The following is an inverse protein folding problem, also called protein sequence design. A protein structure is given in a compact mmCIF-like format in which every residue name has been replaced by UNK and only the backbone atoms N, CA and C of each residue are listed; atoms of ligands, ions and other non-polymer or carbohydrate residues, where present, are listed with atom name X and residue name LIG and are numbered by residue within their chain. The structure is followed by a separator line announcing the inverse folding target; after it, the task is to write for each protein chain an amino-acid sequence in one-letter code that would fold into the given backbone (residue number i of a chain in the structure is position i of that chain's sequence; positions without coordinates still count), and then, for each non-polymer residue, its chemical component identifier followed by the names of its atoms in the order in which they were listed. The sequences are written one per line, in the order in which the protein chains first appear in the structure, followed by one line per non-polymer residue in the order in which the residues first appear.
data_IF_876774205325
#
_entry.id   IF_876774205325
#
_cell.length_a   1.000
_cell.length_b   1.000
_cell.length_c   1.000
_cell.angle_alpha   90.00
_cell.angle_beta   90.00
_cell.angle_gamma   90.00
#
_symmetry.space_group_name_H-M   'P 1'
#
loop_
_entity.id
_entity.type
_entity.pdbx_description
1 polymer ?
#
# COMPACT_ATOMS: atom_id res chain seq x y z
N UNK A 1 1.40 -19.78 2.19
CA UNK A 1 2.68 -19.30 2.02
C UNK A 1 2.03 -18.72 0.34
N UNK A 2 2.97 -17.24 0.24
CA UNK A 2 2.92 -16.69 -0.88
C UNK A 2 4.03 -16.63 -1.82
N UNK A 3 4.06 -17.00 -2.97
CA UNK A 3 5.54 -17.44 -4.23
C UNK A 3 6.18 -18.15 -3.44
N UNK A 4 6.09 -19.41 -3.41
CA UNK A 4 7.20 -20.40 -2.94
C UNK A 4 8.15 -20.71 -3.89
N UNK A 5 8.36 -20.34 -4.54
CA UNK A 5 9.95 -20.24 -5.91
C UNK A 5 10.94 -19.06 -6.08
N UNK A 6 9.70 -18.23 -5.39
CA UNK A 6 10.75 -16.92 -5.21
C UNK A 6 12.01 -16.68 -4.20
N UNK A 7 13.40 -15.68 -4.43
CA UNK A 7 14.39 -15.77 -3.71
C UNK A 7 14.17 -15.66 -2.31
N UNK A 8 12.49 -14.85 -1.91
CA UNK A 8 12.08 -14.43 -0.18
C UNK A 8 10.75 -14.91 -0.19
N UNK A 9 10.28 -16.39 -0.09
CA UNK A 9 8.91 -16.31 -0.06
C UNK A 9 8.52 -16.06 1.24
N UNK A 10 7.37 -16.00 1.24
CA UNK A 10 6.60 -15.32 2.15
C UNK A 10 5.23 -15.97 2.72
N UNK A 11 5.58 -16.47 4.03
CA UNK A 11 4.68 -17.49 4.88
C UNK A 11 4.11 -16.13 6.03
N UNK A 12 3.08 -16.07 5.70
CA UNK A 12 2.20 -15.12 7.04
C UNK A 12 2.14 -16.01 8.50
N UNK A 13 2.50 -15.68 9.75
CA UNK A 13 2.19 -15.67 10.58
C UNK A 13 1.16 -16.04 11.75
N UNK A 14 0.01 -15.51 11.15
CA UNK A 14 -0.97 -15.29 11.34
C UNK A 14 -2.35 -15.40 10.35
N UNK A 15 -3.22 -15.70 10.75
CA UNK A 15 -4.76 -15.80 9.78
C UNK A 15 -5.11 -13.89 9.95
N UNK A 16 -4.95 -13.91 10.89
CA UNK A 16 -5.38 -12.20 11.27
C UNK A 16 -4.49 -11.08 10.55
N UNK A 17 -4.67 -10.09 9.68
CA UNK A 17 -3.91 -9.26 9.41
C UNK A 17 -4.67 -8.04 9.36
N UNK A 18 -3.78 -6.65 9.33
CA UNK A 18 -4.40 -5.06 8.70
C UNK A 18 -5.10 -5.04 7.34
N UNK A 19 -6.15 -4.88 7.12
CA UNK A 19 -6.93 -4.86 5.97
C UNK A 19 -6.37 -3.72 5.40
N UNK A 20 -6.74 -3.56 3.50
CA UNK A 20 -6.00 -1.71 3.06
C UNK A 20 -6.78 -1.18 3.21
N UNK A 21 -5.66 0.22 4.00
CA UNK A 21 -6.37 1.29 4.26
C UNK A 21 -5.82 2.70 3.76
N UNK A 22 -5.90 3.62 3.05
CA UNK A 22 -4.56 4.21 2.58
C UNK A 22 -4.34 5.53 3.32
N UNK A 23 -3.01 5.79 3.22
CA UNK A 23 -2.99 7.09 3.98
C UNK A 23 -3.30 8.00 3.03
N UNK A 24 -4.04 9.14 3.88
CA UNK A 24 -5.14 10.10 3.12
C UNK A 24 -6.42 10.05 3.44
N UNK A 25 -6.86 8.25 3.34
CA UNK A 25 -8.02 8.10 4.09
C UNK A 25 -7.80 8.17 5.65
N UNK A 26 -6.75 7.65 6.29
CA UNK A 26 -5.94 7.12 7.27
C UNK A 26 -4.98 8.85 7.28
N UNK A 27 -4.97 9.12 8.93
CA UNK A 27 -4.09 9.94 9.28
C UNK A 27 -2.87 9.58 9.34
N UNK A 28 -1.94 10.50 9.30
CA UNK A 28 -0.56 9.54 9.33
C UNK A 28 -0.14 9.05 11.03
N UNK A 29 -0.62 9.47 11.84
CA UNK A 29 -0.75 8.72 13.41
C UNK A 29 -1.51 7.57 13.24
N UNK A 30 -2.91 7.38 12.81
CA UNK A 30 -3.42 6.21 12.43
C UNK A 30 -2.41 4.70 11.43
N UNK A 31 -1.70 5.50 10.09
CA UNK A 31 -1.13 4.32 9.54
C UNK A 31 0.15 3.87 10.81
N UNK A 32 0.92 5.08 11.78
CA UNK A 32 2.01 4.56 12.19
C UNK A 32 1.30 3.87 13.31
N UNK A 33 0.74 3.89 13.83
CA UNK A 33 0.07 3.27 15.39
C UNK A 33 -0.37 1.57 14.37
N UNK A 34 -0.56 1.84 13.35
CA UNK A 34 -1.03 0.07 12.43
C UNK A 34 0.26 -0.19 12.13
N UNK A 35 0.98 0.56 12.06
CA UNK A 35 2.43 -0.78 11.31
C UNK A 35 3.10 -0.75 12.58
N UNK A 36 3.44 -0.18 13.73
CA UNK A 36 3.67 -0.94 14.59
C UNK A 36 3.30 -1.95 15.74
N UNK A 37 1.69 -1.35 16.00
CA UNK A 37 0.92 -2.74 15.94
C UNK A 37 1.22 -4.19 15.42
N UNK A 38 1.06 -4.09 13.97
CA UNK A 38 1.23 -5.57 12.87
C UNK A 38 2.73 -6.11 13.15
N UNK A 39 3.83 -5.08 13.37
CA UNK A 39 5.37 -5.37 13.69
C UNK A 39 5.27 -6.15 14.99
N UNK A 40 4.90 -5.13 15.95
CA UNK A 40 5.04 -6.19 17.62
C UNK A 40 4.37 -7.43 17.42
N UNK A 41 3.00 -7.72 16.54
CA UNK A 41 2.20 -9.07 16.55
C UNK A 41 2.83 -10.23 15.83
N UNK A 42 3.75 -9.75 14.91
CA UNK A 42 4.06 -10.43 13.62
C UNK A 42 2.81 -10.43 12.88
N UNK A 43 2.02 -9.42 12.75
CA UNK A 43 0.99 -9.82 11.41
C UNK A 43 1.40 -8.71 10.38
N UNK A 44 0.48 -8.82 9.00
CA UNK A 44 1.19 -7.85 7.79
C UNK A 44 0.06 -6.56 8.14
N UNK A 45 0.56 -5.91 7.05
CA UNK A 45 -0.29 -4.36 7.19
C UNK A 45 -0.62 -4.06 5.60
N UNK A 46 -1.60 -3.92 4.82
CA UNK A 46 -1.58 -3.57 3.76
C UNK A 46 -1.71 -2.23 3.49
N UNK A 47 -0.79 -1.62 2.56
CA UNK A 47 -0.75 -0.33 2.41
C UNK A 47 -2.05 0.33 2.17
N UNK A 48 -3.11 -0.14 1.51
CA UNK A 48 -4.28 0.34 0.03
C UNK A 48 -4.08 0.76 -0.77
N UNK A 49 -4.93 1.30 -1.77
CA UNK A 49 -4.70 1.70 -2.98
C UNK A 49 -4.05 3.17 -3.25
N UNK A 50 -3.91 3.74 -1.98
CA UNK A 50 -3.10 5.02 -2.17
C UNK A 50 -1.59 5.46 -2.45
N UNK A 51 -0.89 4.03 -2.52
CA UNK A 51 0.48 3.94 -2.49
C UNK A 51 1.51 4.13 -1.46
N UNK A 52 2.39 3.64 -1.34
CA UNK A 52 3.57 3.52 -0.03
C UNK A 52 3.90 4.26 0.66
N UNK A 53 3.22 4.76 1.43
CA UNK A 53 4.08 5.90 2.53
C UNK A 53 5.12 5.46 3.62
N UNK A 54 6.28 6.38 4.22
CA UNK A 54 7.16 5.90 4.49
C UNK A 54 6.43 5.28 6.01
N UNK A 55 5.60 5.81 6.67
CA UNK A 55 4.70 5.63 7.84
C UNK A 55 4.26 4.06 7.63
N UNK A 56 3.64 3.65 6.78
CA UNK A 56 3.42 1.87 6.46
C UNK A 56 4.94 1.47 6.99
N UNK A 57 6.10 1.44 6.22
CA UNK A 57 7.25 1.16 6.35
C UNK A 57 7.68 1.48 7.85
N UNK A 58 7.29 2.41 8.85
CA UNK A 58 7.72 3.34 10.11
C UNK A 58 8.08 1.92 11.00
N UNK A 59 6.83 0.54 10.75
CA UNK A 59 7.04 -0.42 12.10
C UNK A 59 8.08 -1.00 11.95
N UNK A 60 8.44 -1.14 10.40
CA UNK A 60 9.56 -2.13 10.16
C UNK A 60 9.11 -3.79 10.16
N UNK A 61 7.44 -3.53 10.28
CA UNK A 61 6.91 -4.96 9.76
C UNK A 61 6.82 -5.33 8.13
N UNK A 62 6.02 -6.62 8.23
CA UNK A 62 5.84 -7.11 7.04
C UNK A 62 4.87 -5.98 6.23
N UNK A 63 4.67 -5.86 5.05
CA UNK A 63 3.78 -5.25 4.06
C UNK A 63 3.46 -5.43 3.36
N UNK A 64 2.17 -5.50 3.28
CA UNK A 64 1.58 -6.00 1.69
C UNK A 64 0.98 -4.31 0.97
N UNK A 65 2.01 -4.40 -0.41
CA UNK A 65 1.40 -3.16 -1.23
C UNK A 65 0.26 -3.35 -2.09
N UNK A 66 -0.48 -2.45 -2.02
CA UNK A 66 -1.78 -2.58 -2.44
C UNK A 66 -1.82 -1.78 -4.18
N UNK A 67 -2.05 -2.64 -5.48
CA UNK A 67 -2.21 -1.74 -6.70
C UNK A 67 -3.60 -1.46 -6.82
N UNK A 68 -4.38 -0.29 -6.66
CA UNK A 68 -6.08 -0.77 -7.42
C UNK A 68 -5.95 0.48 -8.63
N UNK A 69 -7.00 0.59 -9.47
CA UNK A 69 -6.77 0.87 -10.69
C UNK A 69 -6.39 2.29 -11.09
N UNK A 70 -6.19 2.82 -10.21
CA UNK A 70 -5.55 4.30 -10.31
C UNK A 70 -3.79 4.21 -10.48
N UNK A 71 -3.28 3.30 -9.88
CA UNK A 71 -2.03 2.66 -9.72
C UNK A 71 -0.83 3.67 -9.02
N UNK A 72 -2.01 4.40 -7.60
CA UNK A 72 -1.28 5.24 -6.92
C UNK A 72 0.60 4.73 -6.86
N UNK A 73 1.05 5.48 -6.67
CA UNK A 73 2.81 5.01 -5.79
C UNK A 73 3.59 4.28 -7.14
N UNK A 74 2.44 3.77 -8.38
CA UNK A 74 3.71 2.70 -9.87
C UNK A 74 2.96 3.26 -10.55
N UNK A 75 2.59 4.79 -10.89
CA UNK A 75 2.16 5.27 -12.27
C UNK A 75 2.89 5.75 -12.56
N UNK A 76 2.79 6.13 -14.31
CA UNK A 76 3.71 6.71 -14.88
C UNK A 76 2.95 8.17 -15.20
N UNK A 77 2.89 9.47 -15.21
CA UNK A 77 2.44 10.68 -15.53
C UNK A 77 1.28 10.51 -16.71
N UNK A 78 1.26 9.71 -17.50
CA UNK A 78 -0.34 9.23 -18.42
C UNK A 78 -0.80 8.67 -18.23
N UNK A 79 -0.19 8.00 -16.73
CA UNK A 79 -1.35 6.74 -15.64
C UNK A 79 -1.47 5.49 -16.13
N UNK A 80 -0.25 5.23 -17.25
CA UNK A 80 0.33 4.12 -17.24
C UNK A 80 0.67 3.13 -15.73
N UNK A 81 1.16 2.05 -15.91
CA UNK A 81 1.75 0.91 -15.13
C UNK A 81 3.50 1.33 -15.21
N UNK A 82 3.85 2.02 -14.03
CA UNK A 82 5.22 2.07 -13.96
C UNK A 82 5.47 1.26 -13.34
N UNK A 83 6.59 -0.21 -14.24
CA UNK A 83 7.01 -1.35 -13.93
C UNK A 83 8.21 -1.13 -13.00
N UNK A 84 9.32 -0.02 -13.21
CA UNK A 84 10.13 0.40 -12.70
C UNK A 84 9.94 0.42 -11.60
N UNK A 85 9.19 1.62 -10.83
CA UNK A 85 8.92 2.16 -9.87
C UNK A 85 7.86 0.31 -8.98
N UNK A 86 7.08 -0.31 -9.64
CA UNK A 86 6.72 -1.17 -8.87
C UNK A 86 7.84 -2.34 -8.83
N UNK A 87 9.05 -2.81 -9.84
CA UNK A 87 10.41 -3.52 -8.69
C UNK A 87 11.06 -3.06 -8.03
N UNK A 88 11.24 -1.95 -8.00
CA UNK A 88 11.97 -0.92 -6.94
C UNK A 88 10.90 -1.35 -5.49
N UNK A 89 9.89 -1.18 -5.43
CA UNK A 89 8.60 -1.61 -4.17
C UNK A 89 8.68 -3.02 -4.13
N UNK A 90 8.65 -3.96 -4.88
CA UNK A 90 8.96 -5.60 -5.25
C UNK A 90 10.08 -6.04 -4.53
N UNK A 91 11.50 -5.05 -4.54
CA UNK A 91 12.58 -5.50 -3.89
C UNK A 91 12.35 -4.88 -2.43
N UNK A 92 12.06 -4.11 -1.74
CA UNK A 92 11.83 -3.27 -0.73
C UNK A 92 12.00 -4.82 0.21
N UNK A 93 12.75 -4.61 1.31
CA UNK A 93 12.89 -5.85 2.53
C UNK A 93 11.73 -5.67 2.97
N UNK A 94 10.54 -4.86 3.41
CA UNK A 94 9.25 -4.73 4.08
C UNK A 94 8.32 -5.06 2.82
N UNK A 95 8.39 -4.91 1.84
CA UNK A 95 7.70 -5.24 0.95
C UNK A 95 7.31 -7.19 1.06
N UNK A 96 6.67 -7.73 1.06
CA UNK A 96 6.07 -9.31 1.57
C UNK A 96 5.37 -9.70 0.12
N UNK A 97 4.79 -9.11 -0.11
CA UNK A 97 4.21 -8.96 -1.41
C UNK A 97 3.18 -7.90 -2.14
N UNK A 98 2.94 -8.01 -3.87
CA UNK A 98 1.91 -7.16 -4.12
C UNK A 98 0.34 -7.59 -4.23
N UNK A 99 -0.52 -7.08 -4.03
CA UNK A 99 -2.02 -7.14 -4.07
C UNK A 99 -2.62 -6.14 -5.27
N UNK A 100 -3.17 -7.19 -6.19
CA UNK A 100 -3.95 -6.29 -6.97
C UNK A 100 -5.53 -6.47 -6.58
N UNK A 101 -5.84 -5.16 -6.49
CA UNK A 101 -7.28 -4.78 -5.90
C UNK A 101 -7.86 -4.58 -6.98
N UNK A 102 -9.42 -5.65 -7.45
CA UNK A 102 -9.82 -5.74 -8.58
C UNK A 102 -11.30 -4.93 -8.17
N UNK A 103 -11.67 -4.99 -6.84
CA UNK A 103 -13.09 -4.63 -6.09
C UNK A 103 -12.66 -3.90 -4.88
N UNK A 104 -14.02 -3.43 -4.15
CA UNK A 104 -14.23 -3.24 -2.70
C UNK A 104 -15.85 -3.47 -2.48
N UNK A 105 -15.59 -4.20 -1.40
CA UNK A 105 -17.25 -4.58 -1.32
C UNK A 105 -18.31 -3.25 -0.58
N UNK A 106 -17.59 -2.28 0.10
CA UNK A 106 -17.76 -0.37 -0.02
C UNK A 106 -18.38 0.00 -1.23
N UNK A 107 -17.99 -0.12 -2.65
CA UNK A 107 -18.25 0.77 -3.22
C UNK A 107 -18.19 -0.56 -4.77
N UNK A 108 -19.05 -1.37 -4.84
CA UNK A 108 -18.77 -2.30 -6.06
C UNK A 108 -18.95 -1.22 -7.35
N UNK A 109 -18.39 -1.71 -7.90
CA UNK A 109 -17.78 -0.87 -9.54
C UNK A 109 -17.40 0.34 -9.45
N UNK A 110 -16.80 0.91 -8.55
CA UNK A 110 -15.79 2.41 -7.95
C UNK A 110 -14.72 2.12 -7.48
N UNK A 111 -13.40 2.98 -7.48
CA UNK A 111 -12.34 3.12 -7.15
C UNK A 111 -12.43 3.69 -6.00
N UNK A 112 -11.12 3.28 -4.67
CA UNK A 112 -11.32 4.41 -3.71
C UNK A 112 -11.24 6.11 -4.29
N UNK A 113 -11.79 6.90 -3.36
CA UNK A 113 -12.46 8.23 -3.74
C UNK A 113 -11.49 8.97 -2.50
N UNK A 114 -10.78 9.80 -2.96
CA UNK A 114 -9.81 10.89 -1.92
C UNK A 114 -10.61 12.42 -2.67
N UNK A 115 -10.93 12.99 -1.42
CA UNK A 115 -11.60 14.33 -1.77
C UNK A 115 -9.94 15.15 -2.41
N UNK A 116 -10.08 15.76 -3.30
CA UNK A 116 -9.13 16.95 -4.13
C UNK A 116 -8.38 17.79 -2.51
N UNK A 117 -9.25 17.99 -1.93
CA UNK A 117 -8.97 19.04 -0.86
C UNK A 117 -8.16 18.00 0.39
N UNK A 118 -7.80 16.94 0.79
CA UNK A 118 -6.92 16.18 0.94
C UNK A 118 -5.75 15.51 0.30
N UNK A 119 -5.65 15.60 -0.50
CA UNK A 119 -4.61 16.23 -1.74
C UNK A 119 -3.30 16.59 -1.39
N UNK A 120 -2.46 16.17 -0.14
CA UNK A 120 -1.82 17.19 0.62
C UNK A 120 -0.29 17.62 -0.52
N UNK A 121 0.59 18.00 -0.70
CA UNK A 121 2.02 17.51 -1.28
C UNK A 121 2.82 16.73 -1.16
N UNK A 122 2.69 15.72 0.30
CA UNK A 122 2.58 14.45 0.25
C UNK A 122 1.93 13.38 0.04
N UNK A 123 0.73 13.34 -0.03
CA UNK A 123 -0.48 12.43 -0.67
C UNK A 123 -0.17 12.72 -2.34
N UNK A 124 0.26 13.59 -2.63
CA UNK A 124 0.71 14.27 -4.10
C UNK A 124 1.90 13.32 -4.76
N UNK A 125 2.71 13.32 -3.67
CA UNK A 125 4.19 12.60 -3.48
C UNK A 125 4.26 11.31 -3.75
N UNK A 126 3.40 10.52 -3.02
CA UNK A 126 3.61 9.46 -2.78
C UNK A 126 2.60 8.88 -3.87
N UNK A 127 1.43 9.38 -4.31
CA UNK A 127 0.57 8.88 -5.29
C UNK A 127 1.18 9.11 -6.77
N UNK A 128 1.85 9.96 -6.81
CA UNK A 128 2.45 10.41 -8.49
C UNK A 128 1.46 10.68 -9.00
N UNK A 129 0.82 11.91 -8.41
CA UNK A 129 -0.18 13.14 -8.82
C UNK A 129 -0.01 14.48 -8.53
N UNK A 130 -0.71 15.23 -9.34
CA UNK A 130 -0.56 16.75 -8.69
C UNK A 130 -1.39 16.87 -7.69
N UNK A 131 -0.89 18.15 -6.90
CA UNK A 131 -1.83 18.43 -5.59
C UNK A 131 -3.11 18.90 -6.36
N UNK A 132 -4.55 18.72 -5.31
CA UNK A 132 -5.49 18.85 -5.79
C UNK A 132 -6.69 18.24 -6.00
#
# INVERSE_FOLDING_TARGET
MIGPHRPRPFATRSRINIAPMSFGALSEAAVRALALGASETGIYLNSGEGGLSPYHLSGGGDVIFQVGPAKYGVRTPDGALDWARLREWGHHEQVRAIEIKVGQGAKPGKGGILPAAKVTPEIAAIRGIPVG
#
